data_IF_744208685435
#
_entry.id   IF_744208685435
#
_cell.length_a   1.000
_cell.length_b   1.000
_cell.length_c   1.000
_cell.angle_alpha   90.00
_cell.angle_beta   90.00
_cell.angle_gamma   90.00
#
_symmetry.space_group_name_H-M   'P 1'
#
loop_
_entity.id
_entity.type
_entity.pdbx_description
1 polymer ?
#
# COMPACT_ATOMS: atom_id res chain seq x y z
N UNK A 1 -52.92 3.12 -57.38
CA UNK A 1 -52.28 2.14 -57.42
C UNK A 1 -51.14 2.27 -57.42
N UNK A 2 -50.17 1.52 -56.83
CA UNK A 2 -49.39 0.75 -55.82
C UNK A 2 -47.89 1.88 -56.19
N UNK A 3 -46.90 2.70 -55.63
CA UNK A 3 -45.24 2.06 -55.33
C UNK A 3 -44.95 1.47 -54.03
N UNK A 4 -44.17 0.42 -53.67
CA UNK A 4 -43.48 0.17 -52.51
C UNK A 4 -42.08 0.76 -52.46
N UNK A 5 -41.77 1.65 -51.23
CA UNK A 5 -40.25 1.45 -51.25
C UNK A 5 -39.94 0.78 -49.73
N UNK A 6 -39.30 -0.62 -50.03
CA UNK A 6 -38.60 -1.21 -48.75
C UNK A 6 -37.76 -1.20 -48.25
N UNK A 7 -36.99 -0.64 -47.68
CA UNK A 7 -36.06 -0.68 -46.82
C UNK A 7 -36.11 -1.52 -45.43
N UNK A 8 -34.98 -2.63 -45.63
CA UNK A 8 -34.69 -3.87 -44.68
C UNK A 8 -33.99 -3.14 -43.98
N UNK A 9 -34.73 -2.80 -42.43
CA UNK A 9 -33.94 -3.09 -41.12
C UNK A 9 -33.27 -4.30 -40.76
N UNK A 10 -32.25 -4.86 -41.29
CA UNK A 10 -31.80 -6.13 -41.03
C UNK A 10 -30.82 -5.81 -39.70
N UNK A 11 -30.91 -6.73 -38.91
CA UNK A 11 -30.18 -6.31 -37.54
C UNK A 11 -28.55 -5.89 -37.76
N UNK A 12 -28.33 -5.16 -37.22
CA UNK A 12 -26.89 -4.64 -36.85
C UNK A 12 -25.75 -5.45 -36.54
N UNK A 13 -24.91 -6.32 -37.00
CA UNK A 13 -23.91 -7.04 -35.99
C UNK A 13 -22.95 -6.44 -35.34
N UNK A 14 -22.96 -6.65 -34.11
CA UNK A 14 -21.60 -6.16 -33.16
C UNK A 14 -20.68 -6.18 -33.85
N UNK A 15 -19.66 -5.13 -34.09
CA UNK A 15 -18.40 -5.84 -33.99
C UNK A 15 -17.70 -6.09 -32.76
N UNK A 16 -16.83 -6.99 -32.38
CA UNK A 16 -16.04 -7.17 -31.07
C UNK A 16 -15.26 -6.29 -30.90
N UNK A 17 -15.13 -5.18 -29.93
CA UNK A 17 -14.39 -4.50 -29.34
C UNK A 17 -13.47 -5.43 -28.84
N UNK A 18 -12.08 -5.52 -29.54
CA UNK A 18 -11.07 -6.03 -28.54
C UNK A 18 -11.15 -5.28 -26.92
N UNK A 19 -10.73 -5.88 -25.99
CA UNK A 19 -10.50 -5.24 -25.16
C UNK A 19 -9.14 -5.44 -24.46
N UNK A 20 -8.47 -4.66 -24.60
CA UNK A 20 -6.91 -5.01 -24.27
C UNK A 20 -6.81 -4.09 -22.76
N UNK A 21 -6.58 -5.62 -21.76
CA UNK A 21 -6.47 -5.70 -20.45
C UNK A 21 -4.78 -5.41 -20.91
N UNK A 22 -4.60 -4.22 -20.32
CA UNK A 22 -3.09 -3.80 -20.06
C UNK A 22 -2.82 -3.89 -18.32
N UNK A 23 -2.52 -5.03 -18.17
CA UNK A 23 -1.82 -5.24 -16.51
C UNK A 23 -0.88 -4.79 -16.42
N UNK A 24 -0.14 -3.28 -15.61
CA UNK A 24 1.03 -3.07 -15.24
C UNK A 24 0.87 -3.44 -14.05
N UNK A 25 1.59 -4.58 -13.81
CA UNK A 25 1.88 -4.62 -12.61
C UNK A 25 3.54 -4.55 -12.26
N UNK A 26 3.30 -3.12 -11.89
CA UNK A 26 5.14 -2.41 -10.89
C UNK A 26 4.45 -3.61 -9.58
N UNK A 27 5.89 -4.18 -9.41
CA UNK A 27 6.17 -5.03 -8.34
C UNK A 27 7.22 -4.34 -7.10
N UNK A 28 6.57 -3.48 -7.27
CA UNK A 28 6.94 -2.91 -5.70
C UNK A 28 6.40 -3.60 -4.49
N UNK A 29 7.14 -4.68 -4.25
CA UNK A 29 7.01 -4.99 -3.13
C UNK A 29 6.99 -4.09 -1.85
N UNK A 30 5.93 -3.31 -1.62
CA UNK A 30 5.64 -2.86 -0.38
C UNK A 30 5.39 -4.00 0.80
N UNK A 31 6.82 -3.63 1.41
CA UNK A 31 6.61 -4.78 2.71
C UNK A 31 5.61 -3.63 3.29
N UNK A 32 4.65 -4.73 3.97
CA UNK A 32 3.88 -4.37 4.74
C UNK A 32 4.41 -3.69 5.95
N UNK A 33 4.24 -2.79 6.26
CA UNK A 33 4.52 -1.75 7.21
C UNK A 33 3.57 -2.14 8.51
N UNK A 34 3.85 -3.22 8.87
CA UNK A 34 3.15 -3.73 9.82
C UNK A 34 3.13 -2.71 10.92
N UNK A 35 1.98 -1.46 11.34
CA UNK A 35 2.05 -0.42 12.56
C UNK A 35 1.97 -1.21 13.93
N UNK A 36 3.11 -1.74 14.49
CA UNK A 36 2.71 -2.11 15.78
C UNK A 36 2.38 -0.83 16.69
N UNK A 37 1.77 -1.19 17.19
CA UNK A 37 1.85 -0.11 18.76
C UNK A 37 2.36 -0.92 20.04
N UNK A 38 3.39 -0.34 20.44
CA UNK A 38 4.11 -0.59 21.99
C UNK A 38 3.81 0.36 22.78
N UNK A 39 3.45 -0.17 24.11
CA UNK A 39 3.33 0.37 25.15
C UNK A 39 4.53 0.52 26.02
N UNK A 40 4.68 1.68 26.43
CA UNK A 40 5.81 2.00 27.07
C UNK A 40 6.03 1.89 28.69
N UNK A 41 6.53 2.20 29.69
CA UNK A 41 6.44 2.71 30.72
C UNK A 41 6.86 3.83 30.61
N UNK A 42 5.86 5.19 31.36
CA UNK A 42 5.68 6.42 30.75
C UNK A 42 7.01 6.90 31.11
N UNK A 43 7.84 6.59 32.61
CA UNK A 43 9.07 7.18 32.93
C UNK A 43 9.90 7.16 31.86
N UNK A 44 10.31 6.04 31.49
CA UNK A 44 10.87 5.33 30.22
C UNK A 44 11.20 5.97 29.05
N UNK A 45 9.49 5.87 28.51
CA UNK A 45 9.19 7.23 27.26
C UNK A 45 9.84 8.80 27.55
N UNK A 46 9.71 9.30 28.89
CA UNK A 46 10.00 10.29 28.88
C UNK A 46 11.42 10.77 28.61
N UNK A 47 12.59 9.82 29.45
CA UNK A 47 13.72 9.70 29.16
C UNK A 47 14.55 9.16 28.12
N UNK A 48 13.74 8.49 27.08
CA UNK A 48 13.70 7.86 25.56
C UNK A 48 13.32 9.43 24.69
N UNK A 49 12.11 10.43 25.21
CA UNK A 49 12.42 11.37 24.09
C UNK A 49 12.95 12.70 24.54
N UNK A 50 13.74 12.63 25.81
CA UNK A 50 14.75 13.49 26.18
C UNK A 50 15.76 13.34 25.35
N UNK A 51 16.22 12.05 25.49
CA UNK A 51 17.53 11.38 24.80
C UNK A 51 17.35 12.08 23.08
N UNK A 52 16.15 11.92 23.05
CA UNK A 52 15.58 11.93 20.72
C UNK A 52 15.65 13.21 20.85
N UNK A 53 15.30 13.85 21.46
CA UNK A 53 15.43 15.34 21.08
C UNK A 53 16.33 16.05 21.31
N UNK A 54 17.77 15.98 22.38
CA UNK A 54 18.74 16.22 22.42
C UNK A 54 19.69 15.54 21.53
N UNK A 55 20.06 14.78 20.50
CA UNK A 55 20.64 14.44 19.67
C UNK A 55 19.50 13.91 18.25
N UNK A 56 18.46 14.66 17.78
CA UNK A 56 17.85 14.73 16.56
C UNK A 56 17.28 13.54 15.90
N UNK A 57 16.97 12.36 17.03
CA UNK A 57 16.58 11.14 16.78
C UNK A 57 15.26 10.95 16.93
N UNK A 58 14.28 9.59 16.18
CA UNK A 58 13.24 9.83 16.35
C UNK A 58 13.48 8.15 17.37
N UNK A 59 11.70 8.73 18.80
CA UNK A 59 12.09 7.93 19.65
C UNK A 59 11.46 6.27 19.19
N UNK A 60 10.83 6.01 18.09
CA UNK A 60 10.60 4.62 17.45
C UNK A 60 11.61 4.19 17.01
N UNK A 61 12.89 4.69 16.44
CA UNK A 61 14.04 4.46 16.12
C UNK A 61 14.91 3.73 17.13
N UNK A 62 15.10 4.88 18.25
CA UNK A 62 15.72 4.24 19.62
C UNK A 62 15.11 2.55 19.97
N UNK A 63 13.45 2.67 20.01
CA UNK A 63 13.13 1.45 20.51
C UNK A 63 13.23 0.20 19.07
N UNK A 64 13.71 0.67 17.85
CA UNK A 64 13.71 -0.55 16.88
C UNK A 64 15.00 -1.00 17.26
N UNK A 65 16.11 -0.20 17.80
CA UNK A 65 17.35 -0.69 17.73
C UNK A 65 17.26 -1.30 19.03
N UNK A 66 16.77 -0.62 20.14
CA UNK A 66 16.95 -1.73 21.41
C UNK A 66 16.25 -2.79 21.57
N UNK A 67 15.18 -3.02 20.45
CA UNK A 67 14.63 -4.01 19.85
C UNK A 67 15.57 -5.37 18.83
N UNK A 68 16.04 -5.05 18.05
CA UNK A 68 17.21 -5.59 17.51
C UNK A 68 18.32 -5.77 18.34
N UNK A 69 19.15 -5.16 19.39
CA UNK A 69 19.96 -5.69 19.69
C UNK A 69 19.91 -6.55 21.43
N UNK A 70 18.40 -6.65 21.77
CA UNK A 70 17.95 -7.82 22.58
C UNK A 70 17.79 -9.22 21.62
N UNK A 71 17.09 -8.93 20.64
CA UNK A 71 17.31 -10.12 20.06
C UNK A 71 18.45 -10.76 19.37
N UNK A 72 19.37 -10.08 18.90
CA UNK A 72 20.99 -10.32 18.85
C UNK A 72 21.97 -10.60 19.75
N UNK A 73 21.47 -10.64 21.33
CA UNK A 73 22.28 -11.03 22.33
C UNK A 73 21.14 -12.42 22.74
N UNK A 74 20.11 -12.27 22.15
CA UNK A 74 19.67 -13.86 22.35
C UNK A 74 19.58 -15.50 21.37
N UNK A 75 20.57 -14.87 20.56
CA UNK A 75 21.25 -15.57 19.00
C UNK A 75 22.36 -16.14 19.92
#
# INVERSE_FOLDING_TARGET
MTDSNKSKLGPRKSAPTKSVQETFRTTETASPTTKTSLTLNADLYKQLKVYAVTNDLAVNKLVDEAIADLLKKRQ
#
